data_IF_090966807186
#
_entry.id   IF_090966807186
#
_cell.length_a   1.000
_cell.length_b   1.000
_cell.length_c   1.000
_cell.angle_alpha   90.00
_cell.angle_beta   90.00
_cell.angle_gamma   90.00
#
_symmetry.space_group_name_H-M   'P 1'
#
loop_
_entity.id
_entity.type
_entity.pdbx_description
1 polymer ?
#
# COMPACT_ATOMS: atom_id res chain seq x y z
N UNK A 1 32.52 8.39 -11.91
CA UNK A 1 32.29 7.59 -11.71
C UNK A 1 32.12 7.25 -11.54
N UNK A 2 31.38 7.48 -11.14
CA UNK A 2 31.41 6.65 -10.69
C UNK A 2 31.66 6.19 -10.11
N UNK A 3 30.73 6.70 -10.25
CA UNK A 3 30.80 5.99 -9.84
C UNK A 3 30.41 4.80 -9.88
N UNK A 4 30.76 4.45 -9.84
CA UNK A 4 30.32 2.94 -10.04
C UNK A 4 30.03 1.59 -9.29
N UNK A 5 30.44 2.00 -7.36
CA UNK A 5 30.02 1.18 -7.12
C UNK A 5 28.35 1.06 -6.43
N UNK A 6 27.74 0.78 -6.59
CA UNK A 6 26.23 0.50 -6.04
C UNK A 6 26.55 0.56 -4.12
N UNK A 7 25.91 1.82 -4.05
CA UNK A 7 25.96 2.59 -2.19
C UNK A 7 24.59 1.96 -1.79
N UNK A 8 24.29 1.28 -1.14
CA UNK A 8 23.35 0.82 -0.40
C UNK A 8 23.23 1.31 0.51
N UNK A 9 22.05 2.66 0.65
CA UNK A 9 21.88 3.14 1.99
C UNK A 9 21.03 2.57 3.00
N UNK A 10 21.05 2.00 4.40
CA UNK A 10 20.76 1.72 5.48
C UNK A 10 18.93 2.16 5.44
N UNK A 11 18.59 1.14 5.56
CA UNK A 11 17.07 1.27 5.30
C UNK A 11 16.50 2.06 6.77
N UNK A 12 15.63 3.02 6.49
CA UNK A 12 15.15 3.66 7.51
C UNK A 12 14.28 2.92 8.24
N UNK A 13 14.45 3.60 9.96
CA UNK A 13 13.61 3.34 10.94
C UNK A 13 12.27 2.67 10.46
N UNK A 14 10.90 2.17 11.12
CA UNK A 14 9.80 2.46 10.39
C UNK A 14 9.28 3.68 10.66
N UNK A 15 8.80 3.87 9.96
CA UNK A 15 8.02 5.07 9.71
C UNK A 15 8.79 6.37 9.51
N UNK A 16 10.18 6.35 9.19
CA UNK A 16 10.65 7.51 8.84
C UNK A 16 10.93 7.46 7.28
N UNK A 17 10.17 6.68 6.45
CA UNK A 17 10.25 6.81 5.00
C UNK A 17 8.89 7.11 4.67
N UNK A 18 7.73 6.90 5.54
CA UNK A 18 6.76 7.67 4.95
C UNK A 18 5.78 6.37 5.16
N UNK A 19 6.48 4.96 5.09
CA UNK A 19 5.72 3.79 5.18
C UNK A 19 5.84 2.98 6.34
N UNK A 20 4.59 2.20 6.29
CA UNK A 20 4.43 0.70 7.59
C UNK A 20 4.05 -0.42 6.85
N UNK A 21 4.45 -1.53 7.49
CA UNK A 21 4.42 -2.43 7.16
C UNK A 21 3.64 -3.11 7.95
N UNK A 22 2.24 -3.55 7.81
CA UNK A 22 1.67 -4.81 8.32
C UNK A 22 0.51 -5.44 8.15
N UNK A 23 0.13 -6.62 8.97
CA UNK A 23 -0.89 -6.95 7.64
C UNK A 23 -2.53 -7.31 8.01
N UNK A 24 -3.23 -7.53 6.85
CA UNK A 24 -4.76 -7.29 6.83
C UNK A 24 -5.22 -8.99 6.44
N UNK A 25 -6.37 -8.98 7.17
CA UNK A 25 -7.20 -10.06 6.62
C UNK A 25 -8.07 -9.76 5.61
N UNK A 26 -8.11 -10.25 4.35
CA UNK A 26 -9.12 -9.57 3.01
C UNK A 26 -9.59 -11.18 2.76
N UNK A 27 -11.09 -10.83 2.28
CA UNK A 27 -11.88 -11.73 2.06
C UNK A 27 -11.00 -12.26 0.35
N UNK A 28 -11.75 -13.84 0.05
CA UNK A 28 -10.56 -14.02 -0.62
C UNK A 28 -10.90 -13.69 -2.21
N UNK A 29 -12.48 -13.24 -1.97
CA UNK A 29 -13.20 -12.51 -3.93
C UNK A 29 -12.67 -11.48 -3.58
N UNK A 30 -12.35 -10.62 -2.65
CA UNK A 30 -11.94 -9.36 -2.73
C UNK A 30 -9.97 -9.24 -3.32
N UNK A 31 -9.03 -10.21 -3.21
CA UNK A 31 -8.16 -10.71 -3.71
C UNK A 31 -7.99 -10.61 -4.87
N UNK A 32 -8.97 -12.04 -5.21
CA UNK A 32 -9.27 -12.31 -6.57
C UNK A 32 -9.75 -10.83 -7.60
N UNK A 33 -10.26 -10.10 -7.36
CA UNK A 33 -10.62 -8.60 -7.69
C UNK A 33 -9.20 -7.90 -7.99
N UNK A 34 -8.48 -7.99 -7.08
CA UNK A 34 -6.88 -7.01 -6.64
C UNK A 34 -6.13 -7.72 -7.87
N UNK A 35 -6.03 -8.95 -7.82
CA UNK A 35 -5.20 -9.69 -8.93
C UNK A 35 -5.41 -9.07 -10.30
N UNK A 36 -6.88 -9.30 -10.29
CA UNK A 36 -7.19 -9.10 -12.05
C UNK A 36 -6.62 -7.67 -12.34
N UNK A 37 -7.29 -6.80 -11.47
CA UNK A 37 -6.68 -5.63 -12.04
C UNK A 37 -5.66 -5.56 -11.82
N UNK A 38 -4.47 -5.91 -10.95
CA UNK A 38 -2.87 -5.97 -11.02
C UNK A 38 -2.33 -6.14 -12.39
N UNK A 39 -2.85 -7.73 -12.84
CA UNK A 39 -2.53 -8.26 -14.25
C UNK A 39 -3.00 -7.03 -15.35
N UNK A 40 -4.04 -6.58 -15.01
CA UNK A 40 -4.61 -5.96 -16.54
C UNK A 40 -4.00 -4.22 -16.11
N UNK A 41 -3.05 -4.02 -15.00
CA UNK A 41 -2.56 -2.25 -14.98
C UNK A 41 -1.34 -2.66 -14.93
N UNK A 42 -0.39 -3.96 -14.54
CA UNK A 42 1.39 -3.95 -14.22
C UNK A 42 1.51 -3.37 -12.91
N UNK A 43 0.35 -2.68 -11.95
CA UNK A 43 0.73 -2.35 -10.78
C UNK A 43 0.49 -3.86 -9.95
N UNK A 44 1.52 -3.83 -8.65
CA UNK A 44 1.23 -4.88 -7.97
C UNK A 44 0.15 -5.04 -6.75
N UNK A 45 0.21 -5.84 -6.29
CA UNK A 45 -1.10 -6.21 -5.52
C UNK A 45 -0.85 -4.63 -4.05
N UNK A 46 0.20 -4.97 -3.76
CA UNK A 46 0.66 -3.86 -3.02
C UNK A 46 0.36 -2.69 -2.90
N UNK A 47 0.89 -2.44 -4.16
CA UNK A 47 0.85 -1.28 -4.83
C UNK A 47 -1.13 -0.74 -4.69
N UNK A 48 -1.22 -1.72 -5.76
CA UNK A 48 -3.27 -1.38 -5.51
C UNK A 48 -3.56 -1.22 -4.14
N UNK A 49 -3.51 -1.99 -3.15
CA UNK A 49 -3.77 -1.60 -2.09
C UNK A 49 -3.65 -0.34 -1.82
N UNK A 50 -2.50 -0.13 -1.60
CA UNK A 50 -2.08 1.29 -0.79
C UNK A 50 -3.16 2.24 -1.90
N UNK A 51 -3.46 2.33 -3.14
CA UNK A 51 -3.81 2.93 -3.76
C UNK A 51 -5.54 3.06 -3.59
N UNK A 52 -5.97 1.69 -3.12
CA UNK A 52 -7.45 1.30 -2.88
C UNK A 52 -7.45 2.18 -1.48
N UNK A 53 -6.22 2.01 -0.72
CA UNK A 53 -7.13 2.71 0.54
C UNK A 53 -6.75 4.11 0.98
N UNK A 54 -5.80 4.92 0.01
CA UNK A 54 -5.90 6.09 0.17
C UNK A 54 -7.05 6.73 -0.14
N UNK A 55 -7.90 6.32 -1.43
CA UNK A 55 -8.61 6.53 -1.56
C UNK A 55 -10.43 6.24 -0.97
N UNK A 56 -10.24 5.34 -0.55
CA UNK A 56 -10.86 5.14 0.50
C UNK A 56 -11.46 5.77 1.39
N UNK A 57 -10.14 5.86 1.93
CA UNK A 57 -10.22 6.81 3.03
C UNK A 57 -10.39 8.21 2.95
N UNK A 58 -10.33 8.54 2.26
CA UNK A 58 -10.43 10.40 1.65
C UNK A 58 -11.92 10.49 1.19
N UNK A 59 -12.97 9.13 1.02
CA UNK A 59 -14.49 9.41 0.94
C UNK A 59 -14.72 8.94 2.03
N UNK A 60 -13.91 8.78 2.97
CA UNK A 60 -14.91 7.74 4.03
C UNK A 60 -15.28 8.96 4.88
N UNK A 61 -16.57 8.83 5.15
CA UNK A 61 -17.03 9.68 6.22
C UNK A 61 -17.49 8.29 7.41
N UNK A 62 -16.98 9.02 8.49
CA UNK A 62 -17.58 8.64 10.01
C UNK A 62 -18.63 8.70 10.61
N UNK A 63 -19.30 8.18 10.66
CA UNK A 63 -21.12 8.62 11.36
C UNK A 63 -20.63 8.36 13.14
N UNK A 64 -20.35 9.57 13.52
CA UNK A 64 -20.07 9.32 15.20
C UNK A 64 -21.50 9.44 16.22
N UNK A 65 -21.87 8.39 17.21
CA UNK A 65 -22.41 8.58 17.72
C UNK A 65 -22.74 8.79 18.79
N UNK A 66 -23.47 9.93 19.12
CA UNK A 66 -23.85 10.85 19.88
C UNK A 66 -24.60 10.53 21.34
N UNK A 67 -24.01 10.12 22.34
CA UNK A 67 -24.71 9.27 23.39
C UNK A 67 -25.48 10.50 23.92
#
# INVERSE_FOLDING_TARGET
MQNENLVIKPKKAKGEDGFKVFSIRVKEEVVAKIENISARTGHSRNELIGIFLEYALDKCVVEEEKD
#
